data_IF_653162955219
#
_entry.id   IF_653162955219
#
_cell.length_a   1.000
_cell.length_b   1.000
_cell.length_c   1.000
_cell.angle_alpha   90.00
_cell.angle_beta   90.00
_cell.angle_gamma   90.00
#
_symmetry.space_group_name_H-M   'P 1'
#
loop_
_entity.id
_entity.type
_entity.pdbx_description
1 polymer ?
#
# COMPACT_ATOMS: atom_id res chain seq x y z
N UNK A 1 29.58 4.44 -3.63
CA UNK A 1 28.04 3.91 -4.16
C UNK A 1 27.68 3.29 -5.01
N UNK A 2 28.31 2.00 -5.80
CA UNK A 2 28.20 1.27 -6.40
C UNK A 2 27.52 0.27 -5.50
N UNK A 3 27.51 -0.07 -4.40
CA UNK A 3 26.55 -1.78 -3.85
C UNK A 3 25.25 -0.45 -3.75
N UNK A 4 24.89 1.06 -3.79
CA UNK A 4 23.48 0.93 -3.55
C UNK A 4 22.52 1.05 -4.86
N UNK A 5 23.60 1.47 -6.18
CA UNK A 5 22.66 1.07 -7.37
C UNK A 5 22.55 -0.06 -7.69
N UNK A 6 23.22 -1.68 -7.42
CA UNK A 6 23.22 -2.50 -7.86
C UNK A 6 22.19 -3.14 -6.62
N UNK A 7 21.62 -2.64 -5.31
CA UNK A 7 20.29 -2.80 -4.57
C UNK A 7 19.49 -2.33 -5.20
N UNK A 8 19.00 -0.83 -5.56
CA UNK A 8 18.12 -0.38 -6.11
C UNK A 8 17.97 -1.34 -7.49
N UNK A 9 18.42 -1.73 -8.18
CA UNK A 9 18.14 -2.22 -9.76
C UNK A 9 17.56 -3.35 -9.22
N UNK A 10 17.75 -4.11 -8.02
CA UNK A 10 17.68 -5.31 -7.82
C UNK A 10 15.85 -5.29 -7.03
N UNK A 11 15.94 -4.21 -6.15
CA UNK A 11 14.81 -3.36 -5.47
C UNK A 11 13.81 -2.75 -6.91
N UNK A 12 14.04 -2.48 -8.11
CA UNK A 12 13.24 -2.43 -8.73
C UNK A 12 12.37 -3.29 -9.63
N UNK A 13 13.43 -4.84 -10.16
CA UNK A 13 12.96 -5.46 -10.29
C UNK A 13 12.24 -6.35 -9.38
N UNK A 14 12.41 -6.79 -7.97
CA UNK A 14 11.73 -7.29 -7.28
C UNK A 14 10.35 -6.49 -6.83
N UNK A 15 10.08 -5.48 -6.99
CA UNK A 15 8.99 -4.56 -6.69
C UNK A 15 8.00 -5.06 -7.90
N UNK A 16 8.63 -4.90 -8.73
CA UNK A 16 7.59 -5.00 -9.62
C UNK A 16 6.89 -6.77 -10.34
N UNK A 17 8.00 -7.62 -9.58
CA UNK A 17 7.26 -9.29 -9.39
C UNK A 17 6.35 -8.93 -7.92
N UNK A 18 6.62 -8.24 -6.73
CA UNK A 18 6.19 -8.25 -6.16
C UNK A 18 4.12 -7.89 -6.26
N UNK A 19 4.58 -6.44 -7.25
CA UNK A 19 3.48 -5.83 -7.66
C UNK A 19 2.54 -6.66 -8.00
N UNK A 20 3.10 -7.59 -8.76
CA UNK A 20 1.96 -8.08 -9.75
C UNK A 20 1.61 -9.46 -8.72
N UNK A 21 2.50 -10.12 -8.16
CA UNK A 21 1.50 -11.03 -7.07
C UNK A 21 0.19 -10.31 -6.05
N UNK A 22 0.66 -9.26 -5.65
CA UNK A 22 -0.31 -8.47 -4.58
C UNK A 22 -1.42 -8.31 -5.71
N UNK A 23 -1.33 -7.89 -6.89
CA UNK A 23 -2.29 -7.63 -7.60
C UNK A 23 -3.30 -8.79 -8.07
N UNK A 24 -2.75 -9.99 -8.35
CA UNK A 24 -3.31 -11.51 -8.41
C UNK A 24 -4.06 -11.71 -6.70
N UNK A 25 -3.57 -11.77 -6.11
CA UNK A 25 -3.65 -11.58 -4.51
C UNK A 25 -5.11 -10.82 -4.01
N UNK A 26 -4.88 -10.06 -4.52
CA UNK A 26 -5.86 -8.64 -4.45
C UNK A 26 -7.84 -9.18 -5.15
N UNK A 27 -6.94 -9.70 -6.53
CA UNK A 27 -7.75 -9.70 -7.57
C UNK A 27 -8.46 -11.25 -7.43
N UNK A 28 -8.22 -12.25 -7.40
CA UNK A 28 -8.26 -13.58 -7.38
C UNK A 28 -8.75 -14.16 -5.61
N UNK A 29 -8.00 -14.00 -4.59
CA UNK A 29 -8.29 -13.80 -3.53
C UNK A 29 -9.82 -12.75 -3.15
N UNK A 30 -11.08 -13.49 -2.28
CA UNK A 30 -11.78 -13.09 -2.02
C UNK A 30 -11.43 -12.44 -0.60
N UNK A 31 -10.78 -11.51 -0.34
CA UNK A 31 -9.92 -10.77 0.51
C UNK A 31 -11.79 -10.75 1.48
N UNK A 32 -11.59 -11.08 2.67
CA UNK A 32 -12.75 -10.76 3.46
C UNK A 32 -13.09 -9.16 3.46
N UNK A 33 -14.05 -8.13 3.15
CA UNK A 33 -13.87 -7.16 2.91
C UNK A 33 -13.40 -6.24 3.85
N UNK A 34 -13.51 -6.50 5.28
CA UNK A 34 -12.73 -6.14 6.98
C UNK A 34 -11.03 -6.15 6.88
N UNK A 35 -10.57 -7.00 5.87
CA UNK A 35 -9.21 -7.18 5.89
C UNK A 35 -8.92 -6.35 5.00
N UNK A 36 -9.41 -5.86 3.67
CA UNK A 36 -9.18 -4.72 3.08
C UNK A 36 -9.34 -3.16 3.79
N UNK A 37 -10.14 -3.21 4.28
CA UNK A 37 -10.41 -2.17 5.05
C UNK A 37 -9.29 -2.09 6.49
N UNK A 38 -8.90 -2.84 7.05
CA UNK A 38 -7.98 -3.26 7.97
C UNK A 38 -6.65 -2.37 7.73
N UNK A 39 -6.20 -3.23 6.21
CA UNK A 39 -5.29 -2.90 5.57
C UNK A 39 -5.08 -1.12 5.41
N UNK A 40 -6.02 -1.01 4.63
CA UNK A 40 -6.05 0.65 4.55
C UNK A 40 -6.11 1.60 5.96
N UNK A 41 -6.98 1.38 6.87
CA UNK A 41 -6.69 1.65 8.28
C UNK A 41 -5.32 1.54 9.29
N UNK A 42 -4.67 0.79 8.86
CA UNK A 42 -3.04 0.66 9.32
C UNK A 42 -1.85 1.20 8.71
N UNK A 43 -2.46 1.53 7.17
CA UNK A 43 -1.70 2.62 6.62
C UNK A 43 -1.19 3.87 7.20
N UNK A 44 -0.10 4.46 7.63
CA UNK A 44 0.69 5.46 8.50
C UNK A 44 0.26 6.83 7.65
N UNK A 45 -0.43 6.82 6.32
CA UNK A 45 -0.91 8.23 5.59
C UNK A 45 -2.16 7.91 5.68
N UNK A 46 -3.33 6.68 6.46
CA UNK A 46 -4.50 6.96 6.64
C UNK A 46 -5.17 8.00 7.93
N UNK A 47 -4.04 7.82 8.77
CA UNK A 47 -4.05 8.74 10.09
C UNK A 47 -3.99 10.18 9.41
N UNK A 48 -3.75 10.73 8.41
CA UNK A 48 -4.26 12.13 7.87
C UNK A 48 -5.97 12.69 7.93
N UNK A 49 -6.43 12.36 8.91
CA UNK A 49 -7.80 12.34 9.55
C UNK A 49 -7.93 13.82 8.88
N UNK A 50 -8.93 13.83 7.65
CA UNK A 50 -9.65 15.02 7.07
C UNK A 50 -10.01 15.78 8.61
N UNK A 51 -9.68 16.82 8.31
CA UNK A 51 -10.53 18.08 9.94
C UNK A 51 -11.58 18.33 9.06
N UNK A 52 -12.69 17.66 9.36
CA UNK A 52 -14.16 17.89 9.36
C UNK A 52 -14.19 19.27 9.55
N UNK A 53 -14.15 19.75 8.36
CA UNK A 53 -14.76 21.36 8.60
C UNK A 53 -15.96 21.86 8.92
N UNK A 54 -16.47 21.89 10.12
CA UNK A 54 -17.25 22.11 11.34
C UNK A 54 -18.06 22.81 10.53
N UNK A 55 -19.74 22.47 9.94
CA UNK A 55 -20.24 23.24 9.65
C UNK A 55 -20.87 23.77 10.41
N UNK A 56 -21.24 25.26 10.21
CA UNK A 56 -21.96 26.42 11.68
C UNK A 56 -23.16 26.29 11.44
N UNK A 57 -23.71 26.28 13.10
CA UNK A 57 -24.93 26.19 13.45
C UNK A 57 -25.92 27.22 12.99
#
# INVERSE_FOLDING_TARGET
>A
MILVAIVAELMEEYTVLLARVLEHLFHEAPFPRRIRFLILRSLPFASSTPRLLRAPA
#
